data_IF_084981863258
#
_entry.id   IF_084981863258
#
_cell.length_a   1.000
_cell.length_b   1.000
_cell.length_c   1.000
_cell.angle_alpha   90.00
_cell.angle_beta   90.00
_cell.angle_gamma   90.00
#
_symmetry.space_group_name_H-M   'P 1'
#
loop_
_entity.id
_entity.type
_entity.pdbx_description
1 polymer ?
#
# COMPACT_ATOMS: atom_id res chain seq x y z
N UNK A 1 -9.43 41.16 -41.14
CA UNK A 1 -8.51 39.69 -40.54
C UNK A 1 -8.71 39.38 -39.48
N UNK A 2 -8.89 37.88 -39.40
CA UNK A 2 -8.63 37.05 -38.33
C UNK A 2 -10.40 36.84 -37.15
N UNK A 3 -11.21 37.04 -37.55
CA UNK A 3 -12.56 36.77 -36.17
C UNK A 3 -12.11 34.98 -36.51
N UNK A 4 -12.45 34.37 -37.56
CA UNK A 4 -12.59 32.96 -37.98
C UNK A 4 -11.57 31.93 -37.23
N UNK A 5 -10.45 32.62 -36.67
CA UNK A 5 -9.06 32.01 -36.79
C UNK A 5 -9.03 32.11 -34.72
N UNK A 6 -9.81 32.98 -34.37
CA UNK A 6 -9.66 33.37 -32.29
C UNK A 6 -10.21 32.26 -31.89
N UNK A 7 -11.56 31.42 -32.53
CA UNK A 7 -12.14 30.23 -31.62
C UNK A 7 -11.32 29.01 -32.46
N UNK A 8 -10.35 28.76 -32.81
CA UNK A 8 -9.85 27.65 -32.88
C UNK A 8 -8.49 27.54 -32.22
N UNK A 9 -8.12 28.84 -31.80
CA UNK A 9 -6.81 29.56 -30.88
C UNK A 9 -7.42 29.13 -29.63
N UNK A 10 -8.43 29.40 -29.44
CA UNK A 10 -8.62 29.68 -27.74
C UNK A 10 -8.91 28.06 -27.42
N UNK A 11 -9.65 27.42 -28.33
CA UNK A 11 -9.63 25.64 -27.53
C UNK A 11 -8.22 25.34 -27.76
N UNK A 12 -7.52 25.50 -28.46
CA UNK A 12 -6.13 25.06 -28.69
C UNK A 12 -5.42 25.40 -27.30
N UNK A 13 -5.35 26.23 -26.66
CA UNK A 13 -4.77 27.00 -25.43
C UNK A 13 -5.45 25.96 -24.70
N UNK A 14 -6.69 25.88 -24.41
CA UNK A 14 -7.28 25.25 -22.91
C UNK A 14 -6.88 23.15 -23.00
N UNK A 15 -6.44 22.98 -24.08
CA UNK A 15 -5.84 21.79 -24.47
C UNK A 15 -4.40 21.70 -23.63
N UNK A 16 -3.59 22.00 -23.00
CA UNK A 16 -2.23 22.52 -22.74
C UNK A 16 -2.90 22.50 -21.08
N UNK A 17 -3.86 22.28 -20.09
CA UNK A 17 -4.44 22.74 -19.40
C UNK A 17 -4.21 21.37 -18.45
N UNK A 18 -2.59 20.73 -18.36
CA UNK A 18 -3.06 19.28 -17.19
C UNK A 18 -3.38 19.51 -15.71
N UNK A 19 -4.12 18.59 -15.38
CA UNK A 19 -4.38 19.15 -13.79
C UNK A 19 -2.92 18.19 -13.04
N UNK A 20 -2.20 19.12 -12.45
CA UNK A 20 -0.95 18.52 -11.74
C UNK A 20 -0.98 17.21 -10.81
N UNK A 21 -2.32 17.40 -10.13
CA UNK A 21 -2.32 16.23 -9.07
C UNK A 21 -2.57 14.87 -9.56
N UNK A 22 -2.69 14.74 -10.55
CA UNK A 22 -2.21 12.95 -10.73
C UNK A 22 -0.91 12.60 -11.06
N UNK A 23 0.20 13.96 -11.45
CA UNK A 23 1.76 14.03 -11.48
C UNK A 23 1.92 13.92 -10.12
N UNK A 24 1.78 14.68 -9.20
CA UNK A 24 1.86 14.62 -7.99
C UNK A 24 1.47 13.70 -6.79
N UNK A 25 0.77 12.34 -7.52
CA UNK A 25 0.06 11.39 -5.80
C UNK A 25 1.43 10.82 -5.43
N UNK A 26 1.51 10.77 -4.10
CA UNK A 26 2.23 10.09 -3.00
C UNK A 26 1.44 8.27 -3.04
N UNK A 27 2.23 7.50 -3.02
CA UNK A 27 2.16 6.14 -3.10
C UNK A 27 1.22 5.80 -2.03
N UNK A 28 0.04 4.85 -2.96
CA UNK A 28 -0.90 4.76 -1.67
C UNK A 28 -0.71 3.09 -0.80
N UNK A 29 0.68 3.01 -1.07
CA UNK A 29 0.97 1.83 -0.49
C UNK A 29 1.82 2.10 0.54
N UNK A 30 2.72 2.81 0.18
CA UNK A 30 3.08 4.24 2.09
C UNK A 30 2.50 4.41 3.09
N UNK A 31 2.84 3.55 3.80
CA UNK A 31 2.35 3.95 5.26
C UNK A 31 3.05 4.93 5.87
N UNK A 32 2.84 6.18 5.66
CA UNK A 32 3.70 7.23 6.39
C UNK A 32 3.47 7.42 7.86
N UNK A 33 4.30 8.37 8.69
CA UNK A 33 4.31 8.71 10.20
C UNK A 33 3.23 9.92 10.61
N UNK A 34 2.97 10.36 9.37
CA UNK A 34 2.07 11.84 9.13
C UNK A 34 0.30 10.82 9.30
N UNK A 35 0.21 9.70 8.71
CA UNK A 35 -0.67 9.12 8.43
C UNK A 35 -1.56 7.82 8.95
N UNK A 36 -0.60 7.49 10.20
CA UNK A 36 0.04 6.13 10.80
C UNK A 36 0.15 6.71 12.46
N UNK A 37 -0.27 8.07 12.85
CA UNK A 37 -0.06 8.12 14.57
C UNK A 37 -1.17 9.09 15.27
N UNK A 38 -2.14 8.36 14.57
CA UNK A 38 -3.31 9.54 15.43
C UNK A 38 -4.45 8.53 16.29
N UNK A 39 -4.65 7.12 16.35
CA UNK A 39 -5.21 6.27 17.18
C UNK A 39 -4.21 5.57 18.10
N UNK A 40 -4.54 5.28 19.45
CA UNK A 40 -3.69 3.99 20.24
C UNK A 40 -3.45 2.43 19.22
N UNK A 41 -5.01 2.84 18.61
CA UNK A 41 -4.37 1.32 17.37
C UNK A 41 -3.04 1.23 16.41
N UNK A 42 -3.06 2.50 15.88
CA UNK A 42 -1.72 2.77 14.69
C UNK A 42 -0.71 2.41 15.73
N UNK A 43 -0.26 2.90 16.86
CA UNK A 43 0.95 2.45 17.99
C UNK A 43 0.74 1.51 18.19
N UNK A 44 0.24 0.94 18.38
CA UNK A 44 0.32 -0.59 18.66
C UNK A 44 1.00 -1.21 17.19
N UNK A 45 -0.31 -1.28 16.15
CA UNK A 45 0.25 -1.81 15.51
C UNK A 45 2.06 -1.43 14.55
N UNK A 46 1.88 -0.25 14.63
CA UNK A 46 3.37 -0.18 14.33
C UNK A 46 4.72 -0.49 15.55
N UNK A 47 4.05 -0.58 16.77
CA UNK A 47 5.34 -1.37 17.70
C UNK A 47 5.26 -3.14 17.53
N UNK A 48 4.32 -3.47 17.13
CA UNK A 48 4.07 -4.85 16.80
C UNK A 48 4.94 -5.19 15.70
N UNK A 49 4.81 -4.18 14.96
CA UNK A 49 5.62 -4.71 13.30
C UNK A 49 7.22 -4.72 14.02
N UNK A 50 7.69 -4.24 14.87
CA UNK A 50 9.37 -4.43 15.32
C UNK A 50 10.07 -5.70 16.03
N UNK A 51 8.80 -6.22 16.54
CA UNK A 51 9.26 -7.87 16.42
C UNK A 51 8.92 -8.75 15.76
N UNK A 52 9.83 -9.70 15.31
CA UNK A 52 9.75 -11.12 14.30
C UNK A 52 8.93 -11.62 15.02
N UNK A 53 8.02 -12.34 14.83
CA UNK A 53 6.79 -13.27 15.01
C UNK A 53 7.07 -14.81 14.15
N UNK A 54 7.22 -15.96 14.70
CA UNK A 54 6.91 -16.91 13.90
C UNK A 54 5.53 -16.90 12.95
N UNK A 55 5.57 -16.87 12.01
CA UNK A 55 4.17 -17.10 10.97
C UNK A 55 4.50 -18.29 10.05
N UNK A 56 3.43 -18.37 9.84
CA UNK A 56 3.80 -19.66 8.60
C UNK A 56 3.72 -19.13 7.73
N UNK A 57 4.51 -19.14 6.31
CA UNK A 57 5.08 -19.27 5.17
C UNK A 57 4.74 -20.54 4.58
N UNK A 58 4.71 -20.09 3.33
CA UNK A 58 4.87 -20.76 2.17
C UNK A 58 3.72 -22.55 2.34
N UNK A 59 3.38 -22.83 1.33
CA UNK A 59 3.26 -24.39 1.42
C UNK A 59 3.23 -25.68 2.19
N UNK A 60 3.43 -25.90 3.38
CA UNK A 60 4.27 -26.55 4.40
C UNK A 60 3.99 -26.04 5.88
N UNK A 61 4.23 -27.42 6.59
CA UNK A 61 3.56 -27.31 7.89
C UNK A 61 4.30 -25.80 8.37
N UNK A 62 4.66 -24.76 7.99
CA UNK A 62 4.93 -23.82 8.73
C UNK A 62 5.57 -24.28 9.80
N UNK A 63 5.48 -23.00 10.93
CA UNK A 63 5.83 -23.19 12.67
C UNK A 63 5.40 -24.63 13.00
N UNK A 64 4.16 -25.09 12.67
CA UNK A 64 3.95 -26.17 13.40
C UNK A 64 5.06 -27.63 13.33
N UNK A 65 5.89 -26.95 12.15
CA UNK A 65 7.19 -28.51 12.46
C UNK A 65 8.12 -28.29 13.70
N UNK A 66 8.40 -26.58 14.14
CA UNK A 66 8.60 -26.26 15.74
C UNK A 66 8.61 -26.90 16.96
N UNK A 67 6.71 -27.29 16.62
CA UNK A 67 6.37 -27.99 17.78
C UNK A 67 6.27 -29.64 17.48
N UNK A 68 6.93 -30.01 16.77
CA UNK A 68 6.86 -31.51 16.55
C UNK A 68 7.44 -32.67 17.58
N UNK A 69 7.65 -32.39 18.84
CA UNK A 69 7.64 -32.93 19.99
C UNK A 69 6.68 -32.92 21.25
N UNK A 70 5.45 -32.25 20.34
CA UNK A 70 4.39 -32.27 20.68
C UNK A 70 3.09 -33.47 20.58
N UNK A 71 2.99 -34.21 21.35
CA UNK A 71 1.82 -35.43 20.93
C UNK A 71 0.68 -35.30 20.33
N UNK A 72 -0.11 -33.43 20.22
CA UNK A 72 -0.80 -33.67 19.17
C UNK A 72 -0.74 -33.41 17.80
N UNK A 73 0.34 -33.72 17.43
CA UNK A 73 0.27 -33.44 15.84
C UNK A 73 0.08 -34.81 15.35
N UNK A 74 -0.76 -34.95 13.93
CA UNK A 74 -1.15 -35.95 13.78
C UNK A 74 -0.05 -36.93 12.30
N UNK A 75 0.45 -37.73 12.86
CA UNK A 75 1.36 -37.92 11.91
C UNK A 75 0.36 -38.42 10.62
N UNK A 76 0.69 -37.79 9.36
CA UNK A 76 0.33 -38.35 8.26
C UNK A 76 0.78 -39.34 8.03
N UNK A 77 -0.01 -40.28 7.64
CA UNK A 77 0.71 -41.52 6.80
C UNK A 77 0.92 -41.53 5.59
#
# INVERSE_FOLDING_TARGET
>A
MKLKYILPILIGAFSFTSCNDFLDREPLDNVTPEAFFWSESDLAAYTIKQYSFATHDGWNLGTWKDDNNTDNQVTGS
#
